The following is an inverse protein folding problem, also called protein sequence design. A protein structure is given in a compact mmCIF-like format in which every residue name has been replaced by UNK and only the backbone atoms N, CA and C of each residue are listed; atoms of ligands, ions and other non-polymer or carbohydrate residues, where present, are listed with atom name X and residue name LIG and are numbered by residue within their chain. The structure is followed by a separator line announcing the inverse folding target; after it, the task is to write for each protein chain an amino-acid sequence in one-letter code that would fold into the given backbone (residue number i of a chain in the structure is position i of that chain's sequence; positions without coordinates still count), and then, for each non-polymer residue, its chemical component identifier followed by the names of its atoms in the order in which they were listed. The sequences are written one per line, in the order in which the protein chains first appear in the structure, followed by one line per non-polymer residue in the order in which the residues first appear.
data_IF_648061801374
#
_entry.id   IF_648061801374
#
_cell.length_a   1.000
_cell.length_b   1.000
_cell.length_c   1.000
_cell.angle_alpha   90.00
_cell.angle_beta   90.00
_cell.angle_gamma   90.00
#
_symmetry.space_group_name_H-M   'P 1'
#
loop_
_entity.id
_entity.type
_entity.pdbx_description
1 polymer ?
#
# COMPACT_ATOMS: atom_id res chain seq x y z
N UNK A 1 56.80 15.09 1.78
CA UNK A 1 56.50 14.70 0.51
C UNK A 1 55.36 14.31 0.03
N UNK A 2 53.96 15.48 -0.10
CA UNK A 2 53.89 15.81 -1.03
C UNK A 2 53.18 15.23 -2.03
N UNK A 3 51.90 15.09 -2.45
CA UNK A 3 51.08 14.41 -3.45
C UNK A 3 49.53 14.79 -3.28
N UNK A 4 49.87 15.63 -4.11
CA UNK A 4 48.27 17.01 -4.38
C UNK A 4 47.74 16.36 -5.59
N UNK A 5 46.45 15.17 -5.66
CA UNK A 5 45.85 15.84 -7.30
C UNK A 5 44.11 16.20 -7.18
N UNK A 6 43.78 17.07 -6.95
CA UNK A 6 42.56 18.09 -7.84
C UNK A 6 42.46 16.93 -9.34
N UNK A 7 41.35 17.56 -9.50
CA UNK A 7 40.33 17.63 -10.43
C UNK A 7 39.24 16.52 -10.86
N UNK A 8 37.83 17.01 -11.20
CA UNK A 8 37.70 18.01 -12.28
C UNK A 8 36.08 17.61 -11.78
N UNK A 9 35.17 18.40 -11.64
CA UNK A 9 34.69 19.43 -12.09
C UNK A 9 33.51 19.01 -13.42
N UNK A 10 32.62 18.50 -13.30
CA UNK A 10 31.48 18.33 -14.62
C UNK A 10 30.00 19.26 -14.00
N UNK A 11 29.95 20.36 -14.30
CA UNK A 11 28.88 21.07 -14.47
C UNK A 11 28.13 20.92 -16.15
N UNK A 12 27.07 20.96 -16.31
CA UNK A 12 26.30 21.08 -17.21
C UNK A 12 24.83 20.27 -17.72
N UNK A 13 24.12 20.03 -17.63
CA UNK A 13 23.15 21.26 -18.32
C UNK A 13 21.43 21.14 -18.08
N UNK A 14 21.05 22.37 -18.12
CA UNK A 14 19.23 22.65 -18.00
C UNK A 14 19.37 22.75 -19.33
N UNK A 15 17.93 21.91 -19.42
CA UNK A 15 17.65 21.69 -20.32
C UNK A 15 15.80 22.00 -20.32
N UNK A 16 15.77 23.68 -20.61
CA UNK A 16 14.26 23.62 -20.82
C UNK A 16 13.37 23.34 -21.80
N UNK A 17 12.35 22.34 -22.23
CA UNK A 17 11.75 22.66 -23.12
C UNK A 17 10.61 23.13 -23.02
N UNK A 18 10.12 24.42 -23.42
CA UNK A 18 9.37 24.78 -23.53
C UNK A 18 8.15 24.95 -24.65
N UNK A 19 7.07 24.82 -24.05
CA UNK A 19 6.19 24.09 -25.02
C UNK A 19 4.88 25.29 -26.04
N UNK A 20 4.66 26.08 -26.66
CA UNK A 20 4.28 26.88 -26.65
C UNK A 20 2.13 26.63 -26.80
N UNK A 21 1.35 26.97 -26.82
CA UNK A 21 -0.05 26.85 -26.63
C UNK A 21 -0.52 27.01 -28.00
N UNK A 22 -1.44 26.73 -28.74
CA UNK A 22 -2.04 26.88 -29.45
C UNK A 22 -3.82 26.64 -29.49
N UNK A 23 -4.12 27.53 -29.19
CA UNK A 23 -5.28 28.11 -29.86
C UNK A 23 -6.06 28.15 -30.66
N UNK A 24 -7.60 27.86 -31.07
CA UNK A 24 -8.55 28.07 -32.12
C UNK A 24 -9.67 27.50 -31.21
N UNK A 25 -10.69 28.48 -30.73
CA UNK A 25 -12.09 28.31 -30.91
C UNK A 25 -12.62 29.01 -32.23
N UNK A 26 -13.79 28.49 -33.27
CA UNK A 26 -14.73 28.70 -32.17
C UNK A 26 -16.27 28.01 -32.80
N UNK A 27 -17.34 27.96 -32.61
CA UNK A 27 -18.84 28.38 -32.75
C UNK A 27 -20.13 27.12 -32.64
N UNK A 28 -20.76 27.61 -31.74
CA UNK A 28 -21.84 27.15 -31.50
C UNK A 28 -22.75 27.75 -32.90
N UNK A 29 -23.95 27.10 -33.08
CA UNK A 29 -25.76 27.61 -32.69
C UNK A 29 -25.96 26.39 -32.37
N UNK A 30 -26.92 27.22 -30.74
CA UNK A 30 -28.63 27.17 -30.56
C UNK A 30 -28.99 26.62 -31.39
N UNK A 31 -29.95 25.40 -30.72
CA UNK A 31 -31.43 25.81 -30.96
C UNK A 31 -32.07 24.32 -29.77
N UNK A 32 -32.75 24.64 -29.33
CA UNK A 32 -34.66 24.77 -28.70
C UNK A 32 -34.92 23.57 -27.95
N UNK A 33 -35.76 24.03 -27.27
CA UNK A 33 -36.48 23.48 -26.38
C UNK A 33 -37.41 22.64 -26.99
N UNK A 34 -37.78 21.02 -25.81
CA UNK A 34 -39.06 21.01 -25.54
C UNK A 34 -39.33 19.86 -24.61
N UNK A 35 -40.32 20.54 -24.20
CA UNK A 35 -40.43 19.71 -22.46
C UNK A 35 -41.29 18.62 -22.40
N UNK A 36 -40.95 17.73 -20.96
CA UNK A 36 -41.70 17.06 -20.21
C UNK A 36 -42.66 15.97 -20.45
N UNK A 37 -42.95 15.12 -20.03
CA UNK A 37 -42.34 14.67 -18.31
C UNK A 37 -42.60 12.99 -18.26
N UNK A 38 -41.78 13.07 -17.29
CA UNK A 38 -42.44 11.70 -16.12
C UNK A 38 -41.95 9.91 -16.87
N UNK A 39 -41.39 9.38 -16.20
CA UNK A 39 -41.50 8.02 -15.26
C UNK A 39 -40.38 7.59 -13.81
N UNK A 40 -40.80 8.00 -12.87
CA UNK A 40 -39.84 7.77 -12.17
C UNK A 40 -39.64 5.85 -11.56
N UNK A 41 -38.45 5.33 -11.91
CA UNK A 41 -38.28 4.06 -11.66
C UNK A 41 -36.71 4.07 -10.92
N UNK A 42 -36.28 4.06 -9.46
CA UNK A 42 -35.58 4.28 -8.58
C UNK A 42 -34.81 2.99 -9.13
N UNK A 43 -33.69 2.77 -9.50
CA UNK A 43 -32.78 1.80 -9.37
C UNK A 43 -31.21 2.63 -9.12
N UNK A 44 -31.33 2.49 -7.38
CA UNK A 44 -30.40 2.25 -6.79
C UNK A 44 -29.01 1.64 -6.86
N UNK A 45 -28.32 2.00 -8.10
CA UNK A 45 -27.11 1.30 -8.37
C UNK A 45 -25.77 2.68 -8.37
N UNK A 46 -25.51 2.86 -6.64
CA UNK A 46 -24.61 3.61 -6.10
C UNK A 46 -23.10 3.19 -6.82
N UNK A 47 -22.69 3.06 -8.02
CA UNK A 47 -21.34 3.30 -8.70
C UNK A 47 -20.55 4.36 -8.51
N UNK A 48 -20.26 5.17 -7.01
CA UNK A 48 -19.37 6.25 -6.74
C UNK A 48 -18.06 5.49 -6.95
N UNK A 49 -17.03 5.85 -7.82
CA UNK A 49 -15.97 5.90 -7.63
C UNK A 49 -15.35 6.37 -6.16
N UNK A 50 -14.77 5.60 -5.36
CA UNK A 50 -14.56 6.25 -3.97
C UNK A 50 -13.21 6.73 -4.73
N UNK A 51 -13.08 8.56 -5.25
CA UNK A 51 -12.23 9.43 -5.01
C UNK A 51 -11.49 9.65 -3.61
N UNK A 52 -10.30 8.76 -3.24
CA UNK A 52 -9.23 8.76 -2.16
C UNK A 52 -9.47 9.98 -1.30
N UNK A 53 -10.55 10.19 -0.51
CA UNK A 53 -9.87 11.29 0.55
C UNK A 53 -10.13 10.55 1.88
N UNK A 54 -8.57 10.50 2.28
CA UNK A 54 -8.28 9.75 3.47
C UNK A 54 -9.54 10.05 4.93
N UNK A 55 -10.10 9.18 4.59
CA UNK A 55 -11.33 8.92 6.21
C UNK A 55 -10.28 8.86 7.47
N UNK A 56 -9.88 9.54 7.75
CA UNK A 56 -9.47 9.43 9.54
C UNK A 56 -10.59 8.22 10.46
N UNK A 57 -9.71 7.31 10.74
CA UNK A 57 -10.48 6.25 11.67
C UNK A 57 -10.74 5.17 10.27
N UNK A 58 -10.58 4.76 9.26
CA UNK A 58 -10.76 3.53 8.66
C UNK A 58 -10.47 2.24 9.34
N UNK A 59 -11.47 1.29 9.75
CA UNK A 59 -10.91 -0.11 10.07
C UNK A 59 -10.74 -0.65 8.61
N UNK A 60 -9.09 -0.84 8.72
CA UNK A 60 -8.89 -1.66 7.24
C UNK A 60 -9.36 -3.24 7.53
N UNK A 61 -9.87 -4.25 6.57
CA UNK A 61 -10.29 -5.16 6.34
C UNK A 61 -10.12 -5.65 5.06
N UNK A 62 -10.00 -7.16 5.26
CA UNK A 62 -9.83 -8.12 3.75
C UNK A 62 -8.48 -8.42 3.62
N UNK A 63 -8.45 -9.14 2.18
CA UNK A 63 -7.31 -9.62 1.68
C UNK A 63 -6.37 -8.75 1.01
N UNK A 64 -5.31 -8.61 1.66
CA UNK A 64 -3.78 -8.04 0.58
C UNK A 64 -2.66 -8.75 -0.16
N UNK A 65 -3.00 -8.52 -0.93
CA UNK A 65 -1.59 -9.78 -1.86
C UNK A 65 -0.32 -8.84 -2.60
N UNK A 66 0.80 -9.05 -2.30
CA UNK A 66 1.81 -9.09 -2.65
C UNK A 66 2.90 -9.87 -3.05
N UNK A 67 3.61 -9.38 -3.88
CA UNK A 67 4.80 -10.47 -4.23
C UNK A 67 5.58 -10.96 -2.58
N UNK A 68 5.64 -12.09 -2.46
CA UNK A 68 6.16 -12.77 -1.32
C UNK A 68 5.89 -12.53 -0.04
N UNK A 69 3.96 -11.90 -0.19
CA UNK A 69 3.79 -11.46 1.29
C UNK A 69 1.76 -12.04 0.59
N UNK A 70 0.95 -12.16 1.67
CA UNK A 70 -0.32 -12.02 1.80
C UNK A 70 -0.64 -11.65 3.25
N UNK A 71 -1.54 -10.78 3.41
CA UNK A 71 -2.14 -9.96 4.56
C UNK A 71 -3.43 -10.13 4.41
N UNK A 72 -4.06 -11.14 5.75
CA UNK A 72 -5.82 -11.32 5.76
C UNK A 72 -6.16 -10.44 7.07
N UNK A 73 -6.86 -9.51 6.90
CA UNK A 73 -7.11 -8.48 8.15
C UNK A 73 -8.69 -8.46 8.40
N UNK A 74 -8.80 -9.19 9.64
CA UNK A 74 -10.05 -9.22 10.26
C UNK A 74 -10.87 -7.31 11.32
N UNK A 75 -11.76 -7.63 11.44
CA UNK A 75 -12.24 -6.51 12.46
C UNK A 75 -11.34 -6.11 13.43
N UNK A 76 -10.35 -7.13 13.91
CA UNK A 76 -9.88 -6.91 15.10
C UNK A 76 -8.34 -8.01 15.25
N UNK A 77 -8.03 -8.26 14.44
CA UNK A 77 -6.83 -8.91 13.86
C UNK A 77 -6.75 -8.60 12.59
N UNK A 78 -5.19 -9.03 12.32
CA UNK A 78 -4.27 -9.51 11.55
C UNK A 78 -3.62 -10.45 10.91
N UNK A 79 -3.37 -11.35 10.28
CA UNK A 79 -2.91 -12.41 9.96
C UNK A 79 -1.22 -12.20 8.76
N UNK A 80 -0.49 -12.55 8.47
CA UNK A 80 0.30 -12.23 7.51
C UNK A 80 1.36 -13.76 7.33
N UNK A 81 1.41 -14.21 5.96
CA UNK A 81 2.04 -15.15 5.63
C UNK A 81 3.03 -14.51 4.22
N UNK A 82 4.49 -14.82 4.72
CA UNK A 82 5.77 -14.46 3.93
C UNK A 82 6.03 -15.95 3.20
N UNK A 83 7.14 -15.82 2.67
CA UNK A 83 7.78 -16.70 1.89
C UNK A 83 8.68 -18.07 3.04
N UNK A 84 9.06 -17.72 4.00
CA UNK A 84 9.56 -18.66 5.27
C UNK A 84 8.60 -18.01 6.41
N UNK A 85 8.05 -17.30 6.50
CA UNK A 85 7.88 -16.91 7.85
C UNK A 85 6.40 -16.62 7.97
N UNK A 86 5.41 -16.61 8.85
CA UNK A 86 4.24 -16.00 9.69
C UNK A 86 3.95 -14.93 10.68
N UNK A 87 3.30 -14.49 10.32
CA UNK A 87 3.19 -12.86 11.36
C UNK A 87 1.61 -12.95 11.95
N UNK A 88 1.39 -12.07 13.08
CA UNK A 88 0.29 -11.96 13.55
C UNK A 88 0.06 -10.66 14.37
N UNK A 89 -0.96 -9.43 14.40
CA UNK A 89 -1.22 -8.67 14.36
C UNK A 89 -2.40 -8.43 15.22
N UNK A 90 -2.49 -8.60 16.72
CA UNK A 90 -3.93 -9.07 17.46
C UNK A 90 -5.11 -7.41 17.74
N UNK A 91 -4.37 -6.72 17.29
CA UNK A 91 -5.04 -5.05 16.87
C UNK A 91 -5.81 -5.08 15.82
N UNK A 92 -7.07 -4.13 15.97
CA UNK A 92 -6.86 -3.78 14.98
C UNK A 92 -6.67 -2.75 13.89
N UNK A 93 -6.02 -3.44 12.33
CA UNK A 93 -5.49 -2.15 11.62
C UNK A 93 -6.39 -0.49 11.42
N UNK A 94 -6.01 0.29 11.98
CA UNK A 94 -7.21 1.72 12.04
C UNK A 94 -5.79 2.68 11.32
N UNK A 95 -6.55 3.37 10.63
CA UNK A 95 -5.75 4.46 9.71
C UNK A 95 -6.06 5.90 10.11
N UNK A 96 -4.66 6.03 10.63
CA UNK A 96 -4.80 7.81 10.53
C UNK A 96 -5.23 8.28 9.84
N UNK A 97 -5.17 9.73 9.24
CA UNK A 97 -5.91 10.95 8.88
C UNK A 97 -4.75 11.32 7.40
N UNK A 98 -3.55 10.17 7.70
CA UNK A 98 -2.60 10.02 6.42
C UNK A 98 -2.41 8.66 5.67
N UNK A 99 -3.60 7.76 6.09
CA UNK A 99 -3.94 6.42 5.74
C UNK A 99 -2.27 5.86 6.08
N UNK A 100 -1.95 5.95 7.30
CA UNK A 100 -0.69 5.23 7.93
C UNK A 100 -1.41 4.45 9.42
N UNK A 101 -0.63 3.23 9.60
CA UNK A 101 -0.81 2.58 10.49
C UNK A 101 0.78 1.98 11.18
N UNK A 102 0.87 2.06 12.45
CA UNK A 102 1.75 1.36 13.30
C UNK A 102 1.37 0.73 14.41
N UNK A 103 2.01 -0.77 14.54
CA UNK A 103 1.30 -2.02 15.24
C UNK A 103 2.43 -2.58 15.66
N UNK A 104 2.25 -3.42 17.04
CA UNK A 104 3.01 -4.57 17.56
C UNK A 104 2.60 -5.76 17.27
N UNK A 105 3.20 -6.97 16.54
CA UNK A 105 2.36 -7.82 16.49
C UNK A 105 4.13 -9.07 16.70
N UNK A 106 3.33 -10.44 16.38
CA UNK A 106 4.30 -11.53 16.22
C UNK A 106 4.97 -11.75 14.77
N UNK A 107 6.45 -11.90 14.92
CA UNK A 107 6.64 -12.58 13.57
C UNK A 107 7.59 -14.38 14.13
N UNK A 108 6.90 -14.94 13.24
CA UNK A 108 7.59 -16.08 13.46
C UNK A 108 8.23 -16.77 12.28
N UNK A 109 9.04 -17.06 12.15
CA UNK A 109 10.19 -17.47 11.10
C UNK A 109 10.67 -18.52 11.02
N UNK A 110 9.51 -19.54 9.96
CA UNK A 110 10.01 -20.63 10.04
C UNK A 110 10.87 -21.73 9.21
N UNK A 111 11.77 -22.36 10.14
CA UNK A 111 13.01 -22.94 9.85
C UNK A 111 12.88 -24.23 8.98
N UNK A 112 14.13 -24.87 8.61
CA UNK A 112 13.75 -25.62 8.05
C UNK A 112 14.17 -27.09 9.15
N UNK A 113 13.01 -28.01 9.09
CA UNK A 113 13.25 -29.23 10.14
C UNK A 113 12.10 -29.16 10.88
N UNK A 114 11.85 -30.38 12.09
CA UNK A 114 10.52 -30.89 12.41
C UNK A 114 10.55 -29.45 14.11
N UNK A 115 9.16 -29.16 13.68
CA UNK A 115 8.96 -28.11 15.00
C UNK A 115 9.30 -28.80 16.21
N UNK A 116 10.15 -28.00 17.45
CA UNK A 116 10.00 -29.00 18.89
C UNK A 116 8.67 -28.00 19.27
N UNK A 117 7.77 -29.42 19.70
CA UNK A 117 6.53 -29.09 20.50
C UNK A 117 7.29 -28.28 21.61
N UNK A 118 6.25 -27.19 21.88
CA UNK A 118 6.59 -25.94 23.25
C UNK A 118 7.49 -24.97 22.87
N UNK A 119 8.27 -25.01 21.38
CA UNK A 119 9.14 -23.88 21.35
C UNK A 119 8.60 -22.93 20.81
N UNK A 120 8.25 -21.79 21.20
CA UNK A 120 7.55 -20.39 20.45
C UNK A 120 8.83 -20.07 19.85
N UNK A 121 9.29 -19.67 18.60
CA UNK A 121 9.70 -19.15 17.63
C UNK A 121 9.29 -17.51 17.60
N UNK A 122 8.10 -17.24 18.19
CA UNK A 122 7.42 -15.68 17.88
C UNK A 122 8.81 -15.03 18.66
N UNK A 123 8.78 -13.94 17.66
CA UNK A 123 9.27 -12.60 18.62
C UNK A 123 8.60 -11.50 17.85
N UNK A 124 8.75 -11.01 18.83
CA UNK A 124 7.86 -9.36 18.62
C UNK A 124 7.95 -8.55 17.36
N UNK A 125 7.30 -8.47 16.40
CA UNK A 125 7.70 -7.65 15.29
C UNK A 125 6.84 -6.16 15.40
N UNK A 126 7.27 -4.84 14.23
CA UNK A 126 6.36 -3.66 14.74
C UNK A 126 6.20 -3.39 13.10
N UNK A 127 5.15 -3.50 12.69
CA UNK A 127 4.59 -3.44 11.41
C UNK A 127 3.43 -2.03 11.27
N UNK A 128 4.57 -1.45 10.18
CA UNK A 128 4.11 -0.07 9.94
C UNK A 128 3.54 -0.08 8.31
N UNK A 129 2.80 0.73 8.37
CA UNK A 129 2.25 1.38 6.47
C UNK A 129 1.62 2.12 6.19
N UNK A 130 1.32 2.65 4.98
CA UNK A 130 0.72 3.76 4.19
C UNK A 130 -0.47 2.40 3.38
N UNK A 131 -1.50 3.23 3.09
CA UNK A 131 -2.41 3.26 2.45
C UNK A 131 -2.90 3.82 1.68
N UNK A 132 -3.00 3.77 0.43
CA UNK A 132 -3.50 4.56 -0.28
C UNK A 132 -4.50 4.03 -1.47
N UNK A 133 -5.84 3.87 -1.31
CA UNK A 133 -6.42 3.63 -1.88
C UNK A 133 -6.51 1.97 -2.37
N UNK A 134 -6.08 1.70 -3.32
CA UNK A 134 -6.10 -0.17 -2.81
C UNK A 134 -4.58 -0.50 -3.26
N UNK A 135 -3.86 0.17 -2.81
CA UNK A 135 -2.21 -0.08 -2.36
C UNK A 135 -1.61 -0.20 -1.14
N UNK A 136 -1.19 -0.65 -0.64
CA UNK A 136 -0.58 -0.40 0.67
C UNK A 136 0.97 -0.66 0.38
N UNK A 137 1.96 0.10 0.94
CA UNK A 137 3.23 -0.08 1.64
C UNK A 137 3.15 -0.80 3.01
N UNK A 138 3.68 -1.79 3.50
CA UNK A 138 4.32 -2.56 4.42
C UNK A 138 5.70 -2.80 4.69
N UNK A 139 5.90 -2.61 5.84
CA UNK A 139 7.38 -2.44 6.30
C UNK A 139 7.22 -3.11 8.10
N UNK A 140 7.89 -3.99 7.86
CA UNK A 140 8.13 -5.16 9.14
C UNK A 140 9.63 -4.86 9.67
N UNK A 141 10.04 -5.05 10.84
CA UNK A 141 10.65 -4.11 11.45
C UNK A 141 10.79 -5.28 12.85
N UNK A 142 11.98 -5.97 12.79
CA UNK A 142 12.16 -6.98 13.57
C UNK A 142 12.98 -6.76 14.72
N UNK A 143 12.67 -6.78 16.07
CA UNK A 143 13.54 -6.62 17.12
C UNK A 143 15.12 -6.61 17.18
N UNK A 144 15.83 -5.70 17.30
CA UNK A 144 17.71 -6.55 17.36
C UNK A 144 17.98 -5.79 16.08
N UNK A 145 17.34 -6.04 14.81
CA UNK A 145 17.34 -5.69 13.47
C UNK A 145 17.28 -4.46 13.31
N UNK A 146 18.32 -4.24 12.11
CA UNK A 146 17.91 -2.47 11.61
C UNK A 146 17.74 -2.66 10.57
N UNK A 147 17.38 -3.40 9.79
CA UNK A 147 17.05 -3.85 8.43
C UNK A 147 15.11 -4.18 8.92
N UNK A 148 14.65 -3.53 7.78
CA UNK A 148 13.10 -2.98 7.36
C UNK A 148 13.01 -3.75 6.45
N UNK A 149 11.68 -4.85 6.61
CA UNK A 149 11.40 -5.38 5.40
C UNK A 149 10.64 -4.92 4.59
N UNK A 150 10.35 -4.81 3.17
CA UNK A 150 9.82 -3.42 2.86
C UNK A 150 8.59 -4.10 1.50
N UNK A 151 7.56 -4.42 1.68
CA UNK A 151 6.38 -5.03 0.64
C UNK A 151 5.10 -3.90 0.44
N UNK A 152 4.98 -4.22 -1.12
CA UNK A 152 4.01 -4.08 -1.98
C UNK A 152 2.81 -4.49 -2.11
N UNK A 153 1.53 -4.25 -1.08
CA UNK A 153 0.68 -4.80 -1.36
C UNK A 153 -0.52 -4.48 -2.44
N UNK A 154 -1.42 -5.28 -2.69
CA UNK A 154 -2.61 -4.62 -3.16
C UNK A 154 -3.94 -5.15 -2.93
N UNK A 155 -4.93 -4.30 -2.54
CA UNK A 155 -6.56 -5.02 -1.85
C UNK A 155 -7.22 -5.99 -2.95
N UNK A 156 -7.47 -7.11 -2.41
CA UNK A 156 -8.16 -7.94 -2.97
C UNK A 156 -7.85 -8.60 -4.29
N UNK A 157 -6.41 -8.91 -4.36
CA UNK A 157 -5.14 -9.77 -4.92
C UNK A 157 -4.52 -10.93 -4.05
N UNK A 158 -4.59 -11.77 -4.85
CA UNK A 158 -3.92 -13.14 -4.16
C UNK A 158 -2.33 -12.36 -4.52
N UNK A 159 -1.65 -12.65 -3.45
CA UNK A 159 -0.41 -12.79 -3.11
C UNK A 159 0.36 -14.13 -3.33
N UNK A 160 1.80 -14.04 -3.78
CA UNK A 160 2.72 -14.60 -4.28
C UNK A 160 3.54 -15.41 -3.41
N UNK A 161 3.52 -16.00 -2.71
CA UNK A 161 4.34 -16.66 -1.47
C UNK A 161 5.17 -18.27 -2.22
N UNK A 162 6.32 -18.04 -1.72
CA UNK A 162 7.33 -19.49 -1.95
C UNK A 162 7.30 -20.39 -0.93
N UNK A 163 6.79 -21.13 -0.78
CA UNK A 163 6.52 -22.04 0.68
C UNK A 163 7.88 -22.43 0.89
N UNK A 164 8.58 -22.78 1.78
CA UNK A 164 9.89 -23.03 2.57
C UNK A 164 9.73 -24.79 2.62
N UNK A 165 10.70 -25.80 2.27
CA UNK A 165 10.63 -27.17 2.79
C UNK A 165 12.19 -27.64 3.04
#
# INVERSE_FOLDING_TARGET
MAGISVLAFCLLQNSSCKEKPANSDPAAPRATATSSPAKTMNTNASNSPATGAGNANQNLSGVWGGLHVILEISSDSATLEFDCASGSIKDPIVLDANGHFDLVGSYNRQGPGPTRQGVSTDSDARYSGTVNGNTMKLNVQLPGSSEILEFSLTHGRPGKITKCY
#
